data_IF_439862879317
#
_entry.id   IF_439862879317
#
_cell.length_a   1.000
_cell.length_b   1.000
_cell.length_c   1.000
_cell.angle_alpha   90.00
_cell.angle_beta   90.00
_cell.angle_gamma   90.00
#
_symmetry.space_group_name_H-M   'P 1'
#
loop_
_entity.id
_entity.type
_entity.pdbx_description
1 polymer ?
#
# COMPACT_ATOMS: atom_id res chain seq x y z
N UNK A 1 -2.91 -6.02 15.48
CA UNK A 1 -1.78 -5.31 15.40
C UNK A 1 -1.53 -4.00 15.36
N UNK A 2 -0.81 -2.99 16.17
CA UNK A 2 -0.65 -1.56 15.68
C UNK A 2 -0.50 -1.48 14.39
N UNK A 3 -0.95 -0.15 13.73
CA UNK A 3 -0.63 0.77 12.45
C UNK A 3 -0.55 1.91 12.49
N UNK A 4 0.34 2.77 12.15
CA UNK A 4 0.07 4.15 11.42
C UNK A 4 -0.85 4.22 9.96
N UNK A 5 -1.24 5.21 10.17
CA UNK A 5 -1.88 5.70 8.83
C UNK A 5 -1.58 7.26 8.62
N UNK A 6 -1.24 6.67 7.29
CA UNK A 6 -0.93 8.18 6.53
C UNK A 6 -1.79 8.68 5.41
N UNK A 7 -1.74 10.04 4.98
CA UNK A 7 -2.49 10.52 4.12
C UNK A 7 -1.29 11.31 3.37
N UNK A 8 -1.17 10.80 1.88
CA UNK A 8 0.01 11.17 1.52
C UNK A 8 1.75 10.94 2.47
N UNK A 9 2.59 11.81 2.70
CA UNK A 9 3.37 11.54 3.78
C UNK A 9 3.43 11.98 5.30
N UNK A 10 1.73 12.37 4.97
CA UNK A 10 2.23 13.05 6.60
C UNK A 10 1.12 12.10 7.10
N UNK A 11 1.81 11.80 8.84
CA UNK A 11 1.33 10.63 9.75
C UNK A 11 -0.10 11.71 10.19
N UNK A 12 -1.37 10.94 9.88
CA UNK A 12 -2.71 11.51 10.81
C UNK A 12 -3.15 10.83 11.74
N UNK A 13 -2.75 9.50 11.87
CA UNK A 13 -3.24 8.88 13.01
C UNK A 13 -2.47 7.34 13.16
N UNK A 14 -2.97 6.75 14.63
CA UNK A 14 -2.84 5.63 14.16
C UNK A 14 -3.93 4.54 14.55
N UNK A 15 -3.83 3.35 14.28
CA UNK A 15 -4.94 2.59 14.41
C UNK A 15 -4.44 1.01 15.19
N UNK A 16 -5.86 0.32 16.08
CA UNK A 16 -5.30 -0.78 16.48
C UNK A 16 -5.95 -1.92 15.74
N UNK A 17 -5.71 -2.50 14.63
CA UNK A 17 -6.11 -3.27 13.60
C UNK A 17 -6.48 -4.50 13.88
N UNK A 18 -7.70 -5.72 13.96
CA UNK A 18 -7.98 -6.91 13.67
C UNK A 18 -8.55 -7.35 12.87
N UNK A 19 -8.22 -8.76 12.39
CA UNK A 19 -9.23 -9.36 11.31
C UNK A 19 -10.80 -9.09 11.64
N UNK A 20 -11.68 -9.06 10.60
CA UNK A 20 -12.89 -9.00 11.28
C UNK A 20 -13.53 -10.06 9.51
N UNK A 21 -13.63 -10.06 8.57
CA UNK A 21 -14.24 -11.40 7.52
C UNK A 21 -13.32 -11.64 6.48
N UNK A 22 -13.39 -12.69 6.12
CA UNK A 22 -12.64 -13.96 5.57
C UNK A 22 -12.79 -13.34 3.87
N UNK A 23 -14.33 -13.35 3.82
CA UNK A 23 -14.60 -13.14 2.03
C UNK A 23 -14.62 -12.03 1.29
N UNK A 24 -13.87 -11.25 2.31
CA UNK A 24 -13.81 -9.91 1.70
C UNK A 24 -12.34 -9.37 2.03
N UNK A 25 -11.21 -10.09 3.07
CA UNK A 25 -10.11 -9.78 3.26
C UNK A 25 -10.29 -8.21 4.37
N UNK A 26 -11.18 -8.04 5.11
CA UNK A 26 -11.35 -6.89 5.61
C UNK A 26 -10.61 -7.10 7.04
N UNK A 27 -9.75 -5.86 7.65
CA UNK A 27 -8.99 -5.27 8.66
C UNK A 27 -9.69 -4.07 8.68
N UNK A 28 -10.36 -3.97 10.32
CA UNK A 28 -11.08 -3.05 10.83
C UNK A 28 -10.42 -2.52 12.40
N UNK A 29 -10.24 -1.01 12.76
CA UNK A 29 -9.81 -0.58 13.86
C UNK A 29 -10.64 0.18 14.45
N UNK A 30 -9.91 0.52 15.64
CA UNK A 30 -9.96 2.30 16.16
C UNK A 30 -9.18 2.60 15.83
N UNK A 31 -9.23 3.80 15.72
CA UNK A 31 -8.30 5.29 14.43
C UNK A 31 -8.19 6.39 15.30
N UNK A 32 -7.34 6.59 16.11
CA UNK A 32 -7.07 7.45 16.97
C UNK A 32 -6.21 8.58 15.92
N UNK A 33 -7.14 9.74 15.39
CA UNK A 33 -6.91 11.21 14.79
C UNK A 33 -5.73 11.81 15.64
N UNK A 34 -4.37 12.31 14.93
CA UNK A 34 -4.01 13.19 15.09
C UNK A 34 -4.37 15.04 14.50
N UNK A 35 -3.39 15.65 15.20
CA UNK A 35 -3.72 17.32 14.15
C UNK A 35 -3.50 17.13 13.15
N UNK A 36 -2.98 16.39 12.11
CA UNK A 36 -3.02 16.64 11.06
C UNK A 36 -4.81 15.98 10.44
N UNK A 37 -5.18 14.83 10.85
CA UNK A 37 -6.42 14.47 10.59
C UNK A 37 -7.50 15.48 10.46
N UNK A 38 -7.53 16.06 12.39
CA UNK A 38 -8.75 17.23 12.60
C UNK A 38 -8.35 18.15 11.32
N UNK A 39 -7.10 18.65 11.33
CA UNK A 39 -6.70 19.81 9.74
C UNK A 39 -6.99 19.80 8.70
N UNK A 40 -6.95 18.54 8.09
CA UNK A 40 -6.36 18.47 6.98
C UNK A 40 -7.69 17.09 6.09
N UNK A 41 -8.20 15.98 6.83
CA UNK A 41 -8.88 14.69 6.99
C UNK A 41 -10.11 14.81 7.06
N UNK A 42 -10.61 15.37 8.47
CA UNK A 42 -11.89 14.66 8.60
C UNK A 42 -13.20 15.28 8.05
N UNK A 43 -13.11 16.80 7.60
CA UNK A 43 -14.06 17.38 6.67
C UNK A 43 -14.32 16.37 5.66
N UNK A 44 -13.43 16.20 5.11
CA UNK A 44 -13.39 15.09 3.83
C UNK A 44 -14.11 14.05 3.65
N UNK A 45 -13.89 13.79 5.49
CA UNK A 45 -14.44 11.89 6.11
C UNK A 45 -16.04 12.25 5.78
N UNK A 46 -16.33 13.13 6.43
CA UNK A 46 -17.94 13.61 6.52
C UNK A 46 -19.02 14.53 5.29
N UNK A 47 -18.07 14.85 4.54
CA UNK A 47 -18.13 15.63 3.32
C UNK A 47 -18.33 14.43 2.25
N UNK A 48 -17.90 13.27 1.93
CA UNK A 48 -17.82 11.85 1.48
C UNK A 48 -18.92 11.13 1.74
N UNK A 49 -18.95 11.07 3.03
CA UNK A 49 -20.43 10.09 3.54
C UNK A 49 -22.10 10.94 3.57
N UNK A 50 -21.58 12.37 3.37
CA UNK A 50 -22.86 13.49 3.80
C UNK A 50 -23.83 13.28 2.54
N UNK A 51 -23.06 13.33 1.16
CA UNK A 51 -23.90 12.81 0.29
C UNK A 51 -24.44 11.77 -0.59
N UNK A 52 -25.20 11.74 -1.57
CA UNK A 52 -25.11 10.16 -2.52
C UNK A 52 -24.77 10.52 -3.88
N UNK A 53 -23.54 11.51 -4.04
CA UNK A 53 -23.13 11.36 -5.33
C UNK A 53 -21.16 11.45 -4.69
N UNK A 54 -20.62 10.38 -3.45
CA UNK A 54 -19.19 10.45 -3.43
C UNK A 54 -18.20 11.48 -4.28
N UNK A 55 -17.52 12.56 -4.09
CA UNK A 55 -16.29 12.94 -4.70
C UNK A 55 -15.68 11.55 -4.63
N UNK A 56 -15.09 10.81 -5.52
CA UNK A 56 -13.85 9.75 -5.48
C UNK A 56 -12.55 10.27 -6.09
N UNK A 57 -13.13 11.37 -6.93
CA UNK A 57 -11.42 12.12 -7.43
C UNK A 57 -10.72 12.85 -6.41
N UNK A 58 -11.46 13.57 -5.34
CA UNK A 58 -11.25 13.84 -4.09
C UNK A 58 -10.25 12.70 -3.28
N UNK A 59 -11.29 11.71 -2.72
CA UNK A 59 -10.70 10.69 -2.00
C UNK A 59 -10.34 9.78 -2.29
N UNK A 60 -9.25 9.52 -3.63
CA UNK A 60 -8.43 9.06 -4.09
C UNK A 60 -7.32 10.16 -4.01
N UNK A 61 -7.00 11.42 -4.04
CA UNK A 61 -6.02 12.48 -3.73
C UNK A 61 -5.58 12.08 -2.71
N UNK A 62 -6.30 11.32 -1.35
CA UNK A 62 -5.73 11.80 -0.23
C UNK A 62 -5.13 10.98 -0.36
N UNK A 63 -4.98 9.75 -0.72
CA UNK A 63 -3.80 9.02 -1.11
C UNK A 63 -3.32 8.66 0.15
N UNK A 64 -4.24 7.92 0.77
CA UNK A 64 -4.44 6.94 2.49
C UNK A 64 -3.31 5.31 2.46
N UNK A 65 -2.37 5.78 2.99
CA UNK A 65 -1.51 4.53 3.15
C UNK A 65 -1.37 4.15 4.57
N UNK A 66 -1.24 2.79 5.01
CA UNK A 66 -1.13 2.33 6.27
C UNK A 66 -0.17 1.58 6.22
N UNK A 67 0.68 1.48 7.27
CA UNK A 67 1.85 0.76 7.82
C UNK A 67 1.49 -0.41 8.94
N UNK A 68 2.06 -1.29 9.11
CA UNK A 68 1.97 -2.02 10.58
C UNK A 68 2.97 -1.63 11.01
N UNK A 69 3.02 -2.20 12.27
CA UNK A 69 3.90 -1.90 13.35
C UNK A 69 5.18 -3.32 13.35
N UNK A 70 5.12 -4.11 12.24
CA UNK A 70 6.16 -4.70 11.65
C UNK A 70 6.81 -4.60 10.07
N UNK A 71 6.67 -3.18 10.04
CA UNK A 71 6.59 -2.47 8.37
C UNK A 71 6.23 -2.64 7.04
N UNK A 72 5.25 -3.63 7.34
CA UNK A 72 4.24 -3.94 6.42
C UNK A 72 3.68 -2.70 5.36
N UNK A 73 3.67 -2.15 4.76
CA UNK A 73 2.09 -1.63 3.93
C UNK A 73 1.38 -2.23 3.24
N UNK A 74 0.19 -1.90 3.72
CA UNK A 74 -0.85 -2.62 3.00
C UNK A 74 -1.69 -1.84 1.84
N UNK A 75 -1.78 -2.76 0.83
CA UNK A 75 -2.04 -2.75 0.20
C UNK A 75 -3.47 -3.08 -0.55
N UNK A 76 -4.31 -2.78 -0.03
CA UNK A 76 -5.62 -2.85 -0.23
C UNK A 76 -6.81 -2.61 -1.44
N UNK A 77 -7.14 -3.25 -2.03
CA UNK A 77 -7.70 -3.57 -3.55
C UNK A 77 -9.04 -2.73 -3.37
N UNK A 78 -9.60 -2.71 -2.47
CA UNK A 78 -11.32 -1.93 -1.68
C UNK A 78 -10.70 -0.67 -1.21
N UNK A 79 -10.07 -0.13 -0.86
CA UNK A 79 -9.23 0.77 -0.24
C UNK A 79 -8.35 1.09 1.34
N UNK A 80 -9.70 2.23 1.83
CA UNK A 80 -9.58 2.41 2.97
C UNK A 80 -10.93 2.89 3.10
N UNK A 81 -11.55 3.47 4.21
CA UNK A 81 -12.89 3.77 4.70
C UNK A 81 -12.63 4.54 6.54
N UNK A 82 -13.54 5.78 6.21
CA UNK A 82 -12.87 6.06 7.60
C UNK A 82 -14.37 6.35 8.14
N UNK A 83 -14.44 5.77 9.67
CA UNK A 83 -16.67 5.66 10.17
C UNK A 83 -16.13 7.07 11.00
N UNK A 84 -16.07 8.54 10.72
CA UNK A 84 -16.28 9.79 12.01
C UNK A 84 -17.23 10.24 11.59
N UNK A 85 -18.01 10.09 12.91
CA UNK A 85 -19.60 10.99 13.08
C UNK A 85 -19.32 12.52 13.54
N UNK A 86 -19.65 13.20 13.13
CA UNK A 86 -19.37 14.57 13.21
C UNK A 86 -20.43 15.47 14.48
N UNK A 87 -21.58 14.84 14.44
CA UNK A 87 -22.34 15.00 15.40
C UNK A 87 -22.22 14.27 16.77
N UNK A 88 -21.06 13.06 16.83
CA UNK A 88 -21.12 12.14 18.12
C UNK A 88 -19.81 12.56 18.29
N UNK A 89 -18.65 13.44 19.15
CA UNK A 89 -17.22 13.50 19.70
C UNK A 89 -16.96 12.61 20.43
N UNK A 90 -17.81 11.68 21.07
CA UNK A 90 -17.20 10.80 22.09
C UNK A 90 -17.38 9.37 21.12
N UNK A 91 -17.68 9.58 20.18
CA UNK A 91 -17.33 7.49 19.27
C UNK A 91 -15.85 7.85 18.50
N UNK A 92 -15.01 6.82 19.06
CA UNK A 92 -14.05 6.35 18.52
C UNK A 92 -14.00 6.21 16.91
N UNK A 93 -13.60 7.00 16.25
CA UNK A 93 -13.36 6.89 14.89
C UNK A 93 -12.90 5.66 14.68
N UNK A 94 -13.33 4.88 13.52
CA UNK A 94 -12.89 3.59 13.05
C UNK A 94 -12.16 3.86 11.47
N UNK A 95 -11.31 2.49 11.40
CA UNK A 95 -10.86 2.40 10.36
C UNK A 95 -11.40 1.42 9.83
N UNK A 96 -11.54 0.90 8.24
CA UNK A 96 -12.02 -0.15 7.26
C UNK A 96 -11.13 -0.08 6.49
N UNK A 97 -10.35 -1.53 5.94
CA UNK A 97 -9.69 -1.95 5.06
C UNK A 97 -9.36 -2.94 4.14
N UNK A 98 -10.44 -2.45 3.03
CA UNK A 98 -11.17 -4.33 2.43
C UNK A 98 -10.21 -4.56 1.65
N UNK A 99 -9.95 -5.62 1.18
CA UNK A 99 -9.20 -6.27 0.08
C UNK A 99 -8.03 -6.44 0.68
N UNK A 100 -7.51 -7.16 1.75
CA UNK A 100 -6.20 -7.66 1.85
C UNK A 100 -6.28 -8.61 1.67
N UNK A 101 -4.62 -9.29 0.76
CA UNK A 101 -4.19 -10.27 0.41
C UNK A 101 -4.64 -11.26 1.87
N UNK A 102 -5.23 -12.48 1.76
CA UNK A 102 -4.96 -13.27 2.53
C UNK A 102 -4.31 -13.97 3.08
N UNK A 103 -2.52 -13.59 2.83
CA UNK A 103 -1.40 -14.44 3.42
C UNK A 103 -1.19 -12.97 3.90
N UNK A 104 -1.21 -11.83 3.87
CA UNK A 104 -1.21 -10.84 5.01
C UNK A 104 -1.88 -11.14 6.70
N UNK A 105 -3.18 -11.23 6.13
CA UNK A 105 -4.32 -11.48 7.68
C UNK A 105 -3.71 -12.96 8.29
N UNK A 106 -3.37 -14.34 7.66
CA UNK A 106 -2.67 -15.03 8.09
C UNK A 106 -1.33 -15.19 8.99
N UNK A 107 -0.31 -14.61 8.42
CA UNK A 107 0.82 -14.51 8.75
C UNK A 107 1.10 -13.15 9.87
N UNK A 108 -0.28 -12.09 9.33
CA UNK A 108 0.37 -10.90 10.90
C UNK A 108 -0.74 -11.03 11.62
N UNK A 109 -1.89 -11.56 11.30
CA UNK A 109 -3.33 -11.16 12.17
C UNK A 109 -4.04 -12.23 13.04
N UNK A 110 -3.59 -13.57 12.26
CA UNK A 110 -3.91 -15.07 12.78
C UNK A 110 -3.41 -15.75 13.64
N UNK A 111 -2.12 -15.47 13.45
CA UNK A 111 -0.54 -15.95 14.21
C UNK A 111 -0.01 -15.29 15.83
N UNK A 112 0.29 -15.51 16.52
CA UNK A 112 1.16 -15.15 17.86
C UNK A 112 1.85 -15.76 18.31
N UNK A 113 3.51 -15.18 18.21
CA UNK A 113 3.64 -13.79 17.79
C UNK A 113 3.03 -13.78 16.04
N UNK A 114 2.63 -12.55 15.64
CA UNK A 114 3.31 -12.06 14.14
C UNK A 114 4.02 -12.89 13.84
N UNK A 115 4.04 -13.39 12.51
CA UNK A 115 5.14 -13.54 11.66
C UNK A 115 6.03 -12.18 11.30
N UNK A 116 7.70 -12.47 11.38
CA UNK A 116 8.14 -11.16 10.77
C UNK A 116 7.84 -11.05 9.67
N UNK A 117 7.55 -9.38 9.06
CA UNK A 117 7.68 -9.22 7.38
C UNK A 117 8.89 -9.35 6.83
N UNK A 118 9.88 -8.58 7.56
CA UNK A 118 11.63 -8.96 7.03
C UNK A 118 12.59 -9.90 7.18
N UNK A 119 13.16 -10.54 6.78
CA UNK A 119 14.07 -11.39 7.03
C UNK A 119 15.67 -10.93 6.04
N UNK A 120 16.41 -11.37 6.53
CA UNK A 120 17.88 -11.07 5.98
C UNK A 120 18.14 -9.35 6.43
N UNK A 121 18.88 -9.29 4.54
CA UNK A 121 19.22 -7.47 4.62
C UNK A 121 18.05 -6.95 4.13
N UNK A 122 16.68 -7.15 3.71
CA UNK A 122 15.92 -6.32 3.70
C UNK A 122 15.52 -5.16 4.54
N UNK A 123 15.36 -4.60 4.05
CA UNK A 123 14.83 -2.93 4.85
C UNK A 123 13.24 -2.36 4.61
N UNK A 124 12.54 -2.09 5.91
CA UNK A 124 11.21 -1.84 5.82
C UNK A 124 11.28 -0.13 5.43
N UNK A 125 10.06 0.09 4.62
CA UNK A 125 10.24 1.62 3.61
C UNK A 125 9.45 2.56 4.75
N UNK A 126 10.09 3.86 4.96
CA UNK A 126 9.24 4.97 5.30
C UNK A 126 8.22 5.17 4.33
N UNK A 127 7.43 6.00 4.96
CA UNK A 127 5.99 6.69 3.55
C UNK A 127 6.57 7.42 2.81
N UNK A 128 7.76 8.09 2.70
CA UNK A 128 8.58 9.41 2.16
C UNK A 128 9.21 8.38 0.92
N UNK A 129 10.29 6.92 1.46
CA UNK A 129 10.57 6.47 0.55
C UNK A 129 9.84 5.31 -0.15
N UNK A 130 8.71 4.91 0.14
CA UNK A 130 7.58 4.13 -0.14
C UNK A 130 6.85 5.00 -1.66
N UNK A 131 6.48 6.73 -1.39
CA UNK A 131 5.95 7.40 -2.19
C UNK A 131 7.35 7.92 -3.18
N UNK A 132 8.08 7.90 -2.97
CA UNK A 132 9.49 8.19 -4.26
C UNK A 132 9.81 6.93 -4.73
N UNK A 133 9.81 5.68 -4.10
CA UNK A 133 10.12 4.74 -5.57
C UNK A 133 8.76 4.36 -6.51
N UNK A 134 7.84 4.64 -5.57
CA UNK A 134 6.67 4.50 -6.36
C UNK A 134 6.20 5.72 -7.90
N UNK A 135 6.78 6.89 -7.50
CA UNK A 135 6.78 8.03 -8.43
C UNK A 135 7.63 7.82 -9.52
N UNK A 136 9.15 7.10 -8.74
CA UNK A 136 10.41 6.94 -9.65
C UNK A 136 9.87 5.70 -10.51
N UNK A 137 9.18 4.60 -10.05
CA UNK A 137 8.63 3.61 -10.91
C UNK A 137 7.51 3.83 -12.41
N UNK A 138 6.68 4.97 -11.59
CA UNK A 138 5.79 5.72 -12.88
C UNK A 138 6.51 6.41 -14.14
N UNK A 139 7.38 7.48 -13.57
CA UNK A 139 8.20 7.70 -14.43
C UNK A 139 9.07 6.87 -15.14
N UNK A 140 9.70 6.15 -14.88
CA UNK A 140 10.28 4.79 -15.47
C UNK A 140 9.41 4.10 -16.63
N UNK A 141 8.12 3.91 -16.39
CA UNK A 141 7.07 3.23 -16.88
C UNK A 141 6.29 4.57 -17.86
N UNK A 142 6.69 5.53 -17.76
CA UNK A 142 6.11 6.71 -18.75
C UNK A 142 4.62 7.46 -18.44
N UNK A 143 4.37 6.61 -17.28
CA UNK A 143 2.78 7.16 -16.60
C UNK A 143 2.37 8.41 -16.02
N UNK A 144 3.44 9.44 -16.08
CA UNK A 144 3.74 10.20 -15.63
C UNK A 144 3.28 11.45 -16.90
N UNK A 145 3.72 10.11 -17.82
CA UNK A 145 3.61 11.89 -19.22
C UNK A 145 2.56 11.29 -20.32
N UNK A 146 1.56 10.67 -19.93
CA UNK A 146 0.65 9.97 -20.62
C UNK A 146 1.33 9.06 -21.78
N UNK A 147 2.57 8.53 -21.70
CA UNK A 147 3.20 7.50 -22.92
C UNK A 147 3.78 6.62 -22.22
N UNK A 148 3.05 5.65 -21.87
CA UNK A 148 3.14 4.36 -21.31
C UNK A 148 4.40 3.55 -22.25
N UNK A 149 4.83 3.01 -21.65
CA UNK A 149 5.95 1.93 -22.59
C UNK A 149 5.00 1.29 -22.40
N UNK A 150 5.42 -0.30 -22.95
CA UNK A 150 5.21 -1.24 -23.75
C UNK A 150 5.50 -2.59 -22.06
N UNK A 151 5.98 -1.98 -21.07
CA UNK A 151 6.26 -2.92 -20.28
C UNK A 151 5.02 -3.29 -19.30
N UNK A 152 5.27 -4.64 -18.71
CA UNK A 152 4.35 -5.54 -18.68
C UNK A 152 3.47 -4.77 -17.15
N UNK A 153 4.49 -4.18 -15.84
CA UNK A 153 4.23 -3.69 -15.11
C UNK A 153 2.71 -2.31 -15.05
N UNK A 154 2.53 -1.66 -16.32
CA UNK A 154 1.67 -0.88 -17.06
C UNK A 154 0.26 -1.20 -17.00
N UNK A 155 0.05 -2.65 -16.53
CA UNK A 155 -1.30 -3.10 -16.52
C UNK A 155 -1.36 -3.51 -14.98
N UNK A 156 -0.55 -2.99 -14.17
CA UNK A 156 -0.78 -3.48 -12.49
C UNK A 156 -0.86 -2.12 -11.90
N UNK A 157 -1.62 -2.00 -11.01
CA UNK A 157 -1.30 -1.29 -10.12
C UNK A 157 -0.24 -1.24 -8.94
N UNK A 158 0.56 -0.67 -8.41
CA UNK A 158 1.82 -1.27 -7.58
C UNK A 158 1.76 -0.19 -6.49
N UNK A 159 2.10 -1.18 -5.23
CA UNK A 159 2.54 -0.42 -4.01
C UNK A 159 3.76 -0.95 -3.44
N UNK A 160 5.30 -0.07 -3.31
CA UNK A 160 6.86 -0.02 -2.65
C UNK A 160 6.52 -0.96 -1.48
N UNK A 161 6.96 -2.37 -0.98
CA UNK A 161 6.87 -2.94 0.07
C UNK A 161 8.01 -2.47 0.87
N UNK A 162 9.30 -2.87 0.54
CA UNK A 162 10.54 -2.94 1.15
C UNK A 162 11.43 -3.07 0.25
N UNK A 163 13.12 -2.34 0.25
CA UNK A 163 14.19 -2.37 -0.71
C UNK A 163 15.26 -3.26 0.18
N UNK A 164 16.19 -3.61 -0.77
CA UNK A 164 17.86 -4.00 -0.34
C UNK A 164 18.38 -3.46 -1.77
N UNK A 165 19.69 -2.41 -1.10
CA UNK A 165 20.47 -1.74 -2.19
C UNK A 165 19.52 -1.13 -3.11
N UNK A 166 19.37 -1.53 -4.02
CA UNK A 166 19.28 -1.02 -5.44
C UNK A 166 17.85 -1.99 -5.78
N UNK A 167 17.37 -2.88 -5.35
CA UNK A 167 16.34 -3.74 -5.54
C UNK A 167 15.23 -3.22 -4.73
N UNK A 168 13.79 -3.24 -5.25
CA UNK A 168 12.42 -2.67 -4.23
C UNK A 168 11.93 -3.82 -4.91
N UNK A 169 11.33 -4.63 -4.04
CA UNK A 169 9.42 -5.19 -3.77
C UNK A 169 9.07 -4.06 -3.80
N UNK A 170 7.95 -4.41 -5.02
CA UNK A 170 6.69 -3.92 -5.41
C UNK A 170 5.20 -5.28 -4.91
N UNK A 171 4.07 -4.87 -4.26
CA UNK A 171 2.89 -5.25 -4.11
C UNK A 171 2.48 -4.61 -5.57
N UNK A 172 1.70 -5.75 -6.70
CA UNK A 172 1.18 -5.77 -7.76
C UNK A 172 -0.33 -6.25 -7.54
N UNK A 173 -1.48 -5.43 -8.05
CA UNK A 173 -2.55 -5.65 -8.57
C UNK A 173 -2.98 -5.59 -9.74
N UNK A 174 -3.45 -6.52 -10.32
CA UNK A 174 -4.70 -5.87 -11.47
C UNK A 174 -6.07 -6.60 -11.80
N UNK A 175 -7.04 -5.88 -11.89
CA UNK A 175 -8.60 -6.86 -12.71
C UNK A 175 -8.97 -7.48 -13.60
N UNK A 176 -7.61 -7.61 -14.48
CA UNK A 176 -7.29 -8.43 -15.59
C UNK A 176 -7.16 -9.78 -14.77
N UNK A 177 -8.07 -11.01 -14.93
CA UNK A 177 -7.40 -12.12 -14.46
C UNK A 177 -6.19 -12.94 -15.18
N UNK A 178 -5.39 -12.38 -16.03
CA UNK A 178 -4.85 -13.52 -16.86
C UNK A 178 -3.75 -12.89 -16.53
N UNK A 179 -3.66 -11.63 -15.86
CA UNK A 179 -2.58 -10.96 -14.94
C UNK A 179 -1.90 -11.58 -13.42
N UNK A 180 -1.43 -12.81 -12.96
CA UNK A 180 -1.65 -13.39 -12.11
C UNK A 180 -0.28 -13.25 -10.92
N UNK A 181 0.61 -12.30 -11.13
CA UNK A 181 1.74 -11.73 -10.35
C UNK A 181 0.99 -10.95 -9.58
N UNK A 182 1.47 -11.35 -8.18
CA UNK A 182 1.20 -10.18 -6.84
C UNK A 182 2.51 -9.37 -6.82
N UNK A 183 3.55 -9.58 -6.81
CA UNK A 183 4.95 -8.85 -6.48
C UNK A 183 5.51 -8.48 -7.57
N UNK A 184 6.23 -7.78 -7.73
CA UNK A 184 7.61 -7.55 -8.48
C UNK A 184 8.95 -6.88 -8.17
N UNK A 185 9.78 -7.68 -8.42
CA UNK A 185 11.40 -7.22 -8.27
C UNK A 185 12.22 -6.43 -9.05
N UNK A 186 11.77 -5.17 -8.85
CA UNK A 186 12.11 -3.99 -9.64
C UNK A 186 13.38 -3.37 -9.57
N UNK A 187 14.46 -2.86 -10.20
CA UNK A 187 15.97 -2.85 -10.24
C UNK A 187 15.80 -0.86 -10.78
N UNK A 188 15.56 -0.06 -9.45
CA UNK A 188 15.06 1.23 -10.73
C UNK A 188 16.34 2.10 -10.75
N UNK A 189 17.86 1.73 -10.63
CA UNK A 189 18.83 2.53 -10.78
C UNK A 189 19.10 2.21 -12.32
N UNK A 190 19.43 3.00 -13.12
CA UNK A 190 19.89 2.88 -14.45
C UNK A 190 21.63 2.43 -14.45
N UNK A 191 21.71 0.95 -14.64
CA UNK A 191 22.80 0.65 -15.52
C UNK A 191 22.83 1.23 -17.03
N UNK A 192 22.75 2.71 -16.96
CA UNK A 192 23.88 3.59 -18.45
C UNK A 192 22.79 3.66 -18.86
N UNK A 193 22.24 4.98 -19.13
CA UNK A 193 21.55 5.72 -20.22
C UNK A 193 21.63 5.18 -21.66
N UNK A 194 21.99 3.76 -21.83
CA UNK A 194 21.36 3.31 -22.85
C UNK A 194 20.55 2.35 -23.12
N UNK A 195 19.18 2.65 -23.02
CA UNK A 195 18.37 2.04 -24.44
C UNK A 195 18.33 0.25 -24.00
N UNK A 196 17.36 -0.32 -22.81
CA UNK A 196 16.78 -1.41 -22.83
C UNK A 196 15.94 -0.99 -23.15
N UNK A 197 15.21 -1.96 -23.97
CA UNK A 197 13.24 -1.85 -24.24
C UNK A 197 12.56 -2.34 -23.44
N UNK A 198 13.51 -2.85 -22.72
CA UNK A 198 12.56 -3.53 -20.92
C UNK A 198 13.07 -2.59 -19.86
N UNK A 199 13.10 -1.55 -19.77
CA UNK A 199 13.94 -0.57 -18.67
C UNK A 199 12.01 -0.21 -17.98
N UNK A 200 12.55 -0.43 -16.62
CA UNK A 200 13.14 -1.33 -15.34
C UNK A 200 13.16 -2.71 -15.76
N UNK A 201 14.79 -3.44 -15.66
CA UNK A 201 14.21 -4.44 -15.36
C UNK A 201 13.73 -5.13 -13.90
N UNK A 202 12.63 -5.97 -14.34
CA UNK A 202 11.74 -6.57 -13.47
C UNK A 202 11.86 -8.28 -13.25
N UNK A 203 11.73 -8.93 -12.42
CA UNK A 203 11.19 -10.10 -12.04
C UNK A 203 9.79 -10.04 -11.38
N UNK A 204 9.18 -10.84 -12.05
CA UNK A 204 7.45 -11.02 -11.39
C UNK A 204 7.66 -12.38 -10.55
N UNK A 205 6.65 -12.58 -9.42
CA UNK A 205 6.47 -13.44 -8.80
C UNK A 205 5.14 -13.26 -7.96
N UNK A 206 4.66 -14.62 -7.82
CA UNK A 206 2.78 -15.14 -7.15
C UNK A 206 3.23 -14.85 -5.63
N UNK A 207 4.37 -15.34 -5.16
CA UNK A 207 4.82 -15.34 -3.69
C UNK A 207 5.53 -14.73 -3.07
N UNK A 208 5.18 -14.18 -1.84
CA UNK A 208 6.50 -13.02 -1.46
C UNK A 208 7.90 -13.78 -0.85
N UNK A 209 7.90 -15.46 -0.45
CA UNK A 209 8.75 -15.91 -0.02
C UNK A 209 9.89 -16.75 -1.32
N UNK A 210 9.60 -16.41 -2.58
CA UNK A 210 10.58 -16.48 -3.63
C UNK A 210 11.24 -15.36 -3.72
N UNK A 211 10.97 -14.25 -3.41
CA UNK A 211 11.66 -13.33 -3.43
C UNK A 211 13.20 -13.38 -2.12
N UNK A 212 12.49 -13.91 -0.99
CA UNK A 212 12.92 -13.73 0.13
C UNK A 212 14.42 -14.90 -0.57
N UNK A 213 13.87 -16.21 -1.04
CA UNK A 213 15.22 -17.49 -1.19
C UNK A 213 15.78 -16.81 -2.66
N UNK A 214 15.66 -15.70 -3.20
CA UNK A 214 16.45 -15.63 -4.62
C UNK A 214 17.85 -14.67 -3.85
N UNK A 215 17.91 -14.57 -2.67
CA UNK A 215 18.61 -13.63 -2.34
C UNK A 215 19.34 -14.15 -0.82
N UNK A 216 19.22 -15.57 -0.34
CA UNK A 216 19.83 -16.54 0.63
C UNK A 216 20.78 -17.32 0.41
N UNK A 217 20.76 -17.35 -1.47
CA UNK A 217 22.40 -18.34 -1.64
C UNK A 217 22.73 -17.17 -2.86
#
# INVERSE_FOLDING_TARGET
>A
MKAKVYSNQYLIGEANLRFYDEGMGVLIGEFEGNQNYFEHIQRHVWEFWETETPDYDTWLSLNFNVQLDNGYFVFPVGGYIFSDIQEIMDVPCQIDIAGVDWHIIQDYFKISPPKPFLEGSWESLTIKQKLKLEQELKKALGLDKGNSTNHLLTQYQFSALCHQLDEVVFSLYSSNPELRYKYALVHLTGRDKQVQKDCPYTLFFEEFEDIQQLREG
#
